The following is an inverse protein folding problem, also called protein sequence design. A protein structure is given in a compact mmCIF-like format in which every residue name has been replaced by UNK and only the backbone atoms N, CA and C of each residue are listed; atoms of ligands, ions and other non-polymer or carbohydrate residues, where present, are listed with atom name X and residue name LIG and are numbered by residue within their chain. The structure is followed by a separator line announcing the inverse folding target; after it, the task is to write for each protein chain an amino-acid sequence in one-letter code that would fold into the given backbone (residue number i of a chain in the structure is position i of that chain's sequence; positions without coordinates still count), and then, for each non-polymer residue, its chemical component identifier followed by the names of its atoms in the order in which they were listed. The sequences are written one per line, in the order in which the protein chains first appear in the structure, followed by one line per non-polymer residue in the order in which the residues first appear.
data_IF_486420575090
#
_entry.id   IF_486420575090
#
_cell.length_a   1.000
_cell.length_b   1.000
_cell.length_c   1.000
_cell.angle_alpha   90.00
_cell.angle_beta   90.00
_cell.angle_gamma   90.00
#
_symmetry.space_group_name_H-M   'P 1'
#
loop_
_entity.id
_entity.type
_entity.pdbx_description
1 polymer ?
#
# COMPACT_ATOMS: atom_id res chain seq x y z
N UNK A 1 15.75 19.10 11.40
CA UNK A 1 16.15 19.73 10.11
C UNK A 1 15.82 21.01 9.37
N UNK A 2 14.82 21.80 9.88
CA UNK A 2 14.58 22.90 8.90
C UNK A 2 13.85 22.33 7.97
N UNK A 3 13.14 21.35 7.67
CA UNK A 3 12.76 20.96 6.27
C UNK A 3 11.17 22.14 5.87
N UNK A 4 11.05 22.46 4.93
CA UNK A 4 9.74 22.87 4.84
C UNK A 4 8.81 22.11 4.20
N UNK A 5 7.74 21.82 4.61
CA UNK A 5 6.40 20.74 4.59
C UNK A 5 5.73 21.38 3.79
N UNK A 6 5.15 20.61 3.29
CA UNK A 6 3.80 21.39 2.68
C UNK A 6 2.37 19.82 2.91
N UNK A 7 1.28 20.58 3.29
CA UNK A 7 -0.08 20.03 3.62
C UNK A 7 -0.95 20.44 2.34
N UNK A 8 -1.93 19.37 2.03
CA UNK A 8 -3.11 19.71 1.34
C UNK A 8 -4.01 18.65 2.13
N UNK A 9 -4.91 19.65 3.18
CA UNK A 9 -5.76 18.16 4.00
C UNK A 9 -6.90 17.90 3.16
N UNK A 10 -7.09 18.13 1.99
CA UNK A 10 -8.63 17.94 0.70
C UNK A 10 -9.53 17.96 1.51
N UNK A 11 -10.00 19.18 2.46
CA UNK A 11 -10.78 19.43 3.38
C UNK A 11 -11.48 18.53 4.03
N UNK A 12 -10.54 17.41 4.78
CA UNK A 12 -11.13 16.05 5.40
C UNK A 12 -11.17 16.34 7.02
N UNK A 13 -11.70 15.46 8.01
CA UNK A 13 -11.45 15.81 9.71
C UNK A 13 -10.46 16.77 10.03
N UNK A 14 -8.92 15.76 9.22
CA UNK A 14 -7.73 16.22 10.23
C UNK A 14 -7.28 17.83 9.74
N UNK A 15 -7.55 18.29 8.69
CA UNK A 15 -7.53 20.15 8.59
C UNK A 15 -6.81 21.06 10.16
N UNK A 16 -7.84 21.09 10.97
CA UNK A 16 -7.30 21.28 12.45
C UNK A 16 -6.57 20.76 13.06
N UNK A 17 -6.08 19.56 12.41
CA UNK A 17 -5.09 18.72 13.58
C UNK A 17 -3.25 20.00 12.63
N UNK A 18 -3.23 20.01 11.66
CA UNK A 18 -1.71 20.32 10.81
C UNK A 18 -1.22 21.68 11.73
N UNK A 19 -1.96 22.66 11.80
CA UNK A 19 -1.67 23.71 12.43
C UNK A 19 -1.13 23.43 13.79
N UNK A 20 -1.99 23.00 15.15
CA UNK A 20 -1.55 22.87 16.03
C UNK A 20 -0.48 21.71 15.97
N UNK A 21 -0.06 20.53 15.23
CA UNK A 21 1.11 20.02 15.09
C UNK A 21 2.21 20.78 14.69
N UNK A 22 1.99 21.49 13.72
CA UNK A 22 3.07 22.67 13.06
C UNK A 22 3.55 24.09 14.76
N UNK A 23 2.94 24.41 15.14
CA UNK A 23 2.98 24.79 16.53
C UNK A 23 3.60 24.37 17.51
N UNK A 24 3.04 23.05 18.08
CA UNK A 24 3.45 23.16 19.08
C UNK A 24 4.79 22.06 18.75
N UNK A 25 5.10 21.45 17.69
CA UNK A 25 6.53 21.21 17.39
C UNK A 25 7.47 22.53 16.60
N UNK A 26 6.98 23.27 16.37
CA UNK A 26 7.82 24.65 15.86
C UNK A 26 8.22 24.22 14.50
N UNK A 27 7.42 23.58 13.63
CA UNK A 27 7.75 22.58 12.11
C UNK A 27 7.82 24.12 11.24
N UNK A 28 8.30 24.07 9.96
CA UNK A 28 7.91 24.94 9.05
C UNK A 28 6.89 23.88 7.73
N UNK A 29 5.90 24.19 8.52
CA UNK A 29 4.64 23.19 7.76
C UNK A 29 3.60 24.55 7.69
N UNK A 30 3.37 24.57 6.17
CA UNK A 30 1.92 25.48 5.49
C UNK A 30 1.10 24.46 4.41
N UNK A 31 0.09 24.93 5.44
CA UNK A 31 -1.55 23.93 5.05
C UNK A 31 -1.61 24.77 3.92
N UNK A 32 -1.71 24.52 1.89
CA UNK A 32 -1.98 24.70 1.22
C UNK A 32 -3.41 25.19 0.92
N UNK A 33 -4.49 24.40 1.37
CA UNK A 33 -5.47 24.38 1.19
C UNK A 33 -6.33 24.38 2.49
N UNK A 34 -6.80 24.88 2.87
CA UNK A 34 -7.34 24.83 4.35
C UNK A 34 -8.47 24.95 4.18
N UNK A 35 -9.22 25.11 3.15
CA UNK A 35 -10.78 25.09 2.53
C UNK A 35 -11.20 23.57 2.86
N UNK A 36 -12.70 23.76 3.83
CA UNK A 36 -13.44 23.09 4.20
C UNK A 36 -15.23 23.25 3.55
N UNK A 37 -15.17 22.85 2.82
CA UNK A 37 -16.42 22.49 2.30
C UNK A 37 -17.38 21.53 1.64
N UNK A 38 -18.57 20.91 1.69
CA UNK A 38 -18.72 20.34 1.68
C UNK A 38 -19.21 19.56 0.16
N UNK A 39 -19.28 20.62 -0.75
CA UNK A 39 -19.47 20.31 -2.08
C UNK A 39 -17.98 19.56 -2.90
N UNK A 40 -17.26 20.02 -2.35
CA UNK A 40 -15.21 20.04 -2.13
C UNK A 40 -14.87 20.57 -3.83
N UNK A 41 -15.47 21.70 -3.86
CA UNK A 41 -15.10 22.31 -5.19
C UNK A 41 -14.09 22.63 -5.91
N UNK A 42 -13.44 22.92 -4.75
CA UNK A 42 -11.39 23.03 -4.81
C UNK A 42 -10.47 21.84 -4.97
N UNK A 43 -11.30 20.24 -5.21
CA UNK A 43 -10.95 19.80 -5.54
C UNK A 43 -10.53 19.60 -6.86
N UNK A 44 -9.46 18.97 -7.69
CA UNK A 44 -9.28 18.43 -8.53
C UNK A 44 -10.28 17.38 -8.99
N UNK A 45 -10.86 16.88 -10.50
CA UNK A 45 -11.79 15.52 -10.27
C UNK A 45 -10.46 14.76 -10.88
N UNK A 46 -11.07 13.10 -10.46
CA UNK A 46 -9.87 12.10 -10.10
C UNK A 46 -10.34 11.77 -11.75
N UNK A 47 -9.29 10.41 -12.11
CA UNK A 47 -9.02 9.51 -13.14
C UNK A 47 -10.77 9.79 -14.21
N UNK A 48 -11.83 9.31 -13.49
CA UNK A 48 -12.99 9.09 -14.34
C UNK A 48 -13.95 10.54 -14.36
N UNK A 49 -13.28 11.74 -13.77
CA UNK A 49 -13.55 12.70 -13.82
C UNK A 49 -14.94 13.15 -12.77
N UNK A 50 -14.92 12.48 -11.49
CA UNK A 50 -15.95 12.56 -10.29
C UNK A 50 -14.90 12.96 -9.16
N UNK A 51 -15.67 14.07 -8.35
CA UNK A 51 -14.54 14.51 -7.11
C UNK A 51 -14.32 12.79 -6.51
N UNK A 52 -13.19 13.02 -6.00
CA UNK A 52 -12.82 11.94 -4.91
C UNK A 52 -11.74 12.93 -3.88
N UNK A 53 -11.68 12.40 -2.90
CA UNK A 53 -10.53 12.72 -2.20
C UNK A 53 -9.27 11.85 -1.67
N UNK A 54 -9.55 11.71 -2.72
CA UNK A 54 -8.19 10.24 -3.02
C UNK A 54 -6.64 10.62 -3.11
N UNK A 55 -6.25 10.69 -1.77
CA UNK A 55 -4.93 11.36 -1.33
C UNK A 55 -4.13 10.59 -2.28
N UNK A 56 -3.71 8.91 -2.60
CA UNK A 56 -3.30 8.43 -3.34
C UNK A 56 -3.71 7.98 -4.98
N UNK A 57 -4.08 9.14 -5.45
CA UNK A 57 -5.21 9.60 -6.76
C UNK A 57 -3.59 10.41 -7.68
N UNK A 58 -3.09 10.50 -8.39
CA UNK A 58 -2.20 11.59 -8.90
C UNK A 58 -3.46 12.80 -9.56
N UNK A 59 -4.40 12.56 -10.28
CA UNK A 59 -5.42 13.16 -10.54
C UNK A 59 -6.10 14.03 -9.47
N UNK A 60 -6.86 13.84 -8.23
CA UNK A 60 -6.89 14.28 -7.16
C UNK A 60 -5.85 14.95 -6.19
N UNK A 61 -4.82 14.79 -6.27
CA UNK A 61 -3.96 15.22 -5.68
C UNK A 61 -2.92 16.11 -6.53
N UNK A 62 -3.50 16.59 -8.03
CA UNK A 62 -2.93 17.24 -8.93
C UNK A 62 -2.38 18.44 -8.19
N UNK A 63 -3.36 19.37 -7.56
CA UNK A 63 -2.71 20.47 -7.40
C UNK A 63 -1.74 20.73 -6.17
N UNK A 64 -1.61 19.35 -5.07
CA UNK A 64 -0.25 19.57 -4.52
C UNK A 64 1.04 19.04 -5.19
N UNK A 65 0.78 18.37 -6.39
CA UNK A 65 1.55 17.79 -7.13
C UNK A 65 2.52 19.30 -7.76
N UNK A 66 2.04 19.62 -8.36
CA UNK A 66 1.94 21.16 -8.84
C UNK A 66 2.76 21.95 -8.07
N UNK A 67 2.81 21.88 -6.82
CA UNK A 67 3.43 22.79 -5.60
C UNK A 67 5.04 21.75 -5.27
N UNK A 68 5.04 20.81 -5.69
CA UNK A 68 6.59 19.57 -5.37
C UNK A 68 7.43 20.61 -5.07
N UNK A 69 8.03 21.90 -6.18
CA UNK A 69 8.97 21.86 -6.04
C UNK A 69 9.11 23.33 -4.81
N UNK A 70 8.22 23.65 -4.02
CA UNK A 70 8.14 24.61 -3.10
C UNK A 70 8.61 24.11 -1.81
N UNK A 71 8.27 22.47 -1.65
CA UNK A 71 8.34 21.88 -0.73
C UNK A 71 9.84 20.51 -0.39
N UNK A 72 9.90 20.20 0.34
CA UNK A 72 11.17 19.76 1.11
C UNK A 72 10.28 17.81 0.73
N UNK A 73 9.18 18.19 1.29
CA UNK A 73 8.64 16.89 1.11
C UNK A 73 7.15 17.71 1.71
N UNK A 74 6.40 16.96 0.70
CA UNK A 74 4.62 17.39 1.35
C UNK A 74 3.90 16.05 0.68
N UNK A 75 2.76 15.97 1.67
CA UNK A 75 1.25 15.29 1.82
C UNK A 75 0.21 15.52 1.48
N UNK A 76 -0.63 14.87 1.73
CA UNK A 76 -2.31 15.19 1.92
C UNK A 76 -3.33 13.68 2.85
N UNK A 77 -4.12 13.77 2.71
CA UNK A 77 -4.69 12.72 3.36
C UNK A 77 -6.47 13.02 2.96
N UNK A 78 -6.73 11.64 2.80
CA UNK A 78 -8.25 11.62 2.57
C UNK A 78 -9.22 11.81 3.81
N UNK A 79 -10.65 12.05 3.73
CA UNK A 79 -11.51 12.80 4.72
C UNK A 79 -11.65 12.10 6.54
N UNK A 80 -11.48 10.85 6.09
CA UNK A 80 -11.26 10.06 7.64
C UNK A 80 -9.58 10.14 7.75
N UNK A 81 -8.76 10.42 7.04
CA UNK A 81 -7.71 10.47 7.74
C UNK A 81 -6.34 9.53 7.91
N UNK A 82 -7.14 8.41 7.91
CA UNK A 82 -6.59 7.06 7.71
C UNK A 82 -5.55 6.55 6.63
N UNK A 83 -5.88 6.96 5.43
CA UNK A 83 -4.60 7.11 4.17
C UNK A 83 -3.69 8.11 4.18
N UNK A 84 -2.63 8.10 3.50
CA UNK A 84 -1.69 9.16 3.03
C UNK A 84 -1.45 9.20 1.59
N UNK A 85 -0.82 10.07 1.24
CA UNK A 85 -0.16 10.49 -0.09
C UNK A 85 1.53 11.32 0.22
N UNK A 86 2.05 10.58 -0.12
CA UNK A 86 3.65 11.12 -0.11
C UNK A 86 3.78 11.94 -1.18
N UNK A 87 4.43 13.33 -1.53
CA UNK A 87 4.65 14.14 -2.73
C UNK A 87 5.81 14.69 -2.38
N UNK A 88 6.84 14.44 -3.09
CA UNK A 88 8.10 14.84 -3.05
C UNK A 88 9.36 15.51 -4.06
N UNK A 89 9.41 16.35 -4.53
CA UNK A 89 10.62 16.78 -5.21
C UNK A 89 10.49 16.04 -6.61
N UNK A 90 11.21 14.76 -6.24
CA UNK A 90 12.15 14.07 -7.17
C UNK A 90 10.91 12.71 -7.69
N UNK A 91 10.00 12.20 -6.63
CA UNK A 91 8.94 11.63 -7.81
C UNK A 91 8.09 11.85 -7.42
N UNK A 92 7.01 13.24 -7.33
CA UNK A 92 5.81 13.51 -7.28
C UNK A 92 5.32 12.77 -6.26
N UNK A 93 4.17 12.32 -6.67
CA UNK A 93 2.90 11.35 -5.99
C UNK A 93 3.71 10.42 -5.86
N UNK A 94 4.30 9.74 -4.42
CA UNK A 94 4.95 8.24 -4.55
C UNK A 94 3.62 7.15 -4.50
N UNK A 95 3.85 6.01 -5.30
CA UNK A 95 2.90 4.63 -5.28
C UNK A 95 3.32 4.23 -4.01
N UNK A 96 2.63 4.16 -3.04
CA UNK A 96 1.92 3.65 -1.98
C UNK A 96 2.93 2.32 -1.53
N UNK A 97 2.30 1.52 -2.45
CA UNK A 97 3.54 0.17 -2.33
C UNK A 97 4.89 0.68 -1.81
N UNK A 98 5.95 1.30 -2.61
CA UNK A 98 6.75 2.06 -2.30
C UNK A 98 6.98 2.83 -1.28
N UNK A 99 6.12 3.87 -0.95
CA UNK A 99 6.52 4.32 0.54
C UNK A 99 6.24 3.21 1.28
N UNK A 100 5.07 2.23 1.48
CA UNK A 100 5.02 1.07 2.73
C UNK A 100 6.80 0.04 2.62
N UNK A 101 7.36 0.19 1.28
CA UNK A 101 9.07 -0.19 1.40
C UNK A 101 9.73 0.57 2.47
N UNK A 102 9.60 1.82 1.74
CA UNK A 102 10.53 3.02 2.73
C UNK A 102 9.81 2.97 3.94
N UNK A 103 9.45 3.13 4.36
CA UNK A 103 8.72 3.03 5.75
C UNK A 103 9.10 1.54 6.83
N UNK A 104 9.19 0.62 6.09
CA UNK A 104 9.40 -0.61 6.81
C UNK A 104 10.92 -0.97 6.50
N UNK A 105 11.61 -0.17 5.67
CA UNK A 105 12.72 0.32 5.82
C UNK A 105 13.51 0.79 6.85
N UNK A 106 13.10 2.05 6.82
CA UNK A 106 13.36 3.17 7.89
C UNK A 106 13.03 3.06 9.58
N UNK A 107 11.79 2.29 9.72
CA UNK A 107 11.20 2.12 10.96
C UNK A 107 11.80 0.95 11.68
N UNK A 108 12.34 -0.19 10.92
CA UNK A 108 12.90 -1.50 11.63
C UNK A 108 14.41 -1.50 11.96
N UNK A 109 14.92 -0.34 11.32
CA UNK A 109 16.50 0.07 11.41
C UNK A 109 16.55 1.26 12.68
N UNK A 110 15.53 1.72 12.63
CA UNK A 110 15.47 2.96 13.76
C UNK A 110 14.68 3.30 14.83
N UNK A 111 14.14 1.98 15.32
CA UNK A 111 13.32 1.74 16.48
C UNK A 111 13.88 0.54 17.23
N UNK A 112 14.77 0.81 18.36
CA UNK A 112 15.46 -0.28 19.14
C UNK A 112 14.70 -0.47 19.95
N UNK A 113 13.79 0.05 20.46
CA UNK A 113 12.54 -0.37 21.91
C UNK A 113 11.85 -1.44 21.31
N UNK A 114 11.27 -1.50 20.14
CA UNK A 114 10.13 -2.88 19.74
C UNK A 114 10.78 -4.19 19.69
N UNK A 115 10.14 -5.14 19.98
CA UNK A 115 10.20 -6.25 20.16
C UNK A 115 11.11 -6.88 18.91
N UNK A 116 12.10 -7.91 19.64
CA UNK A 116 13.00 -8.47 18.51
C UNK A 116 12.56 -9.45 17.82
N UNK A 117 11.60 -9.78 17.68
CA UNK A 117 10.76 -10.81 16.46
C UNK A 117 9.41 -9.87 16.36
N UNK A 118 9.39 -8.94 16.62
CA UNK A 118 8.22 -7.85 15.63
C UNK A 118 8.05 -7.78 14.35
N UNK A 119 7.24 -8.34 13.97
CA UNK A 119 6.93 -8.59 12.31
C UNK A 119 6.31 -7.73 11.33
N UNK A 120 6.32 -7.07 10.27
CA UNK A 120 5.80 -6.57 9.27
C UNK A 120 4.83 -7.48 8.57
N UNK A 121 3.63 -6.39 9.13
CA UNK A 121 2.25 -6.48 8.51
C UNK A 121 1.77 -5.99 7.22
N UNK A 122 1.91 -7.15 6.12
CA UNK A 122 1.07 -7.09 4.70
C UNK A 122 -0.45 -7.51 4.13
N UNK A 123 -1.00 -6.67 3.55
CA UNK A 123 -1.79 -7.56 2.90
C UNK A 123 -1.18 -8.76 1.37
N UNK A 124 -1.69 -9.66 1.22
CA UNK A 124 -1.54 -10.37 -0.01
C UNK A 124 -1.83 -10.51 -1.15
N UNK A 125 -1.93 -8.91 -1.63
CA UNK A 125 -2.24 -8.08 -2.16
C UNK A 125 -0.94 -7.05 -2.69
N UNK A 126 -0.46 -6.10 -1.28
CA UNK A 126 0.83 -5.71 -1.11
C UNK A 126 1.88 -6.60 -1.54
N UNK A 127 2.54 -5.09 -2.39
CA UNK A 127 3.83 -5.71 -3.40
C UNK A 127 5.26 -6.31 -2.43
N UNK A 128 5.68 -7.55 -3.27
CA UNK A 128 6.53 -8.33 -2.63
C UNK A 128 8.27 -7.74 -2.29
N UNK A 129 8.26 -6.52 -2.87
CA UNK A 129 9.27 -5.46 -1.84
C UNK A 129 9.31 -5.43 -0.85
N UNK A 130 7.80 -5.55 0.08
CA UNK A 130 8.11 -5.39 1.21
C UNK A 130 8.83 -6.83 2.11
N UNK A 131 8.55 -8.00 1.73
CA UNK A 131 9.27 -9.32 1.76
C UNK A 131 10.52 -9.15 1.67
N UNK A 132 11.29 -8.50 0.39
CA UNK A 132 12.98 -8.59 -0.30
C UNK A 132 13.14 -7.44 1.16
N UNK A 133 12.57 -6.27 1.45
CA UNK A 133 13.04 -5.39 2.44
C UNK A 133 13.39 -5.86 3.55
N UNK A 134 11.83 -6.60 4.53
CA UNK A 134 11.72 -7.82 5.81
C UNK A 134 12.50 -8.53 5.67
N UNK A 135 13.00 -9.14 4.79
CA UNK A 135 14.08 -10.59 4.53
C UNK A 135 15.36 -9.80 5.09
N UNK A 136 15.56 -8.57 3.95
CA UNK A 136 17.08 -7.77 4.37
C UNK A 136 17.56 -7.56 6.05
N UNK A 137 16.68 -7.38 6.28
CA UNK A 137 16.72 -6.61 7.40
C UNK A 137 16.63 -7.87 8.87
N UNK A 138 16.51 -9.21 8.57
CA UNK A 138 16.38 -10.54 9.53
C UNK A 138 14.69 -10.10 9.96
N UNK A 139 14.20 -9.79 9.42
CA UNK A 139 12.76 -9.70 10.12
C UNK A 139 11.55 -10.66 9.55
N UNK A 140 10.46 -11.02 10.19
CA UNK A 140 9.32 -12.00 9.31
C UNK A 140 8.50 -11.25 9.10
N UNK A 141 8.00 -11.54 7.64
CA UNK A 141 6.76 -11.27 7.44
C UNK A 141 5.19 -11.63 7.65
N UNK A 142 4.20 -11.04 8.57
CA UNK A 142 2.47 -11.56 8.76
C UNK A 142 2.39 -10.89 7.72
N UNK A 143 1.76 -11.88 6.47
CA UNK A 143 1.10 -12.17 5.07
C UNK A 143 -0.45 -11.98 5.29
N UNK A 144 -1.57 -11.19 5.61
CA UNK A 144 -2.64 -11.82 5.80
C UNK A 144 -3.73 -11.19 4.80
N UNK A 145 -5.17 -11.77 5.01
CA UNK A 145 -5.73 -10.96 3.80
C UNK A 145 -6.30 -9.85 3.48
N UNK A 146 -7.03 -9.42 2.86
CA UNK A 146 -7.35 -7.98 2.34
C UNK A 146 -7.94 -7.53 3.60
N UNK A 147 -7.80 -6.51 3.75
CA UNK A 147 -8.23 -5.60 5.06
C UNK A 147 -7.63 -5.40 6.26
N UNK A 148 -7.70 -4.38 6.61
CA UNK A 148 -6.70 -3.90 8.02
C UNK A 148 -7.00 -4.52 9.20
N UNK A 149 -8.38 -5.15 9.57
CA UNK A 149 -8.60 -5.67 10.52
C UNK A 149 -7.62 -6.88 11.13
N UNK A 150 -7.17 -7.18 10.19
CA UNK A 150 -6.05 -8.40 10.58
C UNK A 150 -5.26 -7.95 11.51
N UNK A 151 -4.33 -6.80 11.29
CA UNK A 151 -3.27 -6.21 12.02
C UNK A 151 -3.74 -5.58 13.33
N UNK A 152 -4.74 -5.78 13.86
CA UNK A 152 -5.23 -5.18 14.81
C UNK A 152 -5.02 -5.64 16.09
N UNK A 153 -4.86 -7.44 15.78
CA UNK A 153 -4.09 -7.61 17.37
C UNK A 153 -2.68 -7.62 17.27
N UNK A 154 -2.31 -7.72 16.62
CA UNK A 154 -0.38 -7.68 17.03
C UNK A 154 -0.33 -6.62 16.67
N UNK A 155 -1.11 -5.52 16.33
CA UNK A 155 -0.82 -3.79 16.94
C UNK A 155 -0.79 -3.40 18.15
N UNK A 156 -1.97 -4.37 18.77
CA UNK A 156 -2.62 -4.11 19.95
C UNK A 156 -1.80 -4.48 21.35
N UNK A 157 -1.13 -5.60 20.93
CA UNK A 157 -0.11 -6.39 21.71
C UNK A 157 1.87 -6.47 21.52
N UNK A 158 1.97 -5.53 20.60
CA UNK A 158 3.12 -4.76 20.07
C UNK A 158 3.72 -6.46 19.00
N UNK A 159 3.35 -7.15 18.91
CA UNK A 159 3.71 -8.42 17.88
C UNK A 159 4.46 -7.94 16.58
N UNK A 160 3.14 -6.86 16.40
CA UNK A 160 2.66 -6.56 14.93
C UNK A 160 3.81 -5.03 14.84
N UNK A 161 4.94 -4.88 14.25
CA UNK A 161 5.59 -2.96 14.51
C UNK A 161 5.05 -2.47 13.48
N UNK A 162 4.33 -3.03 12.32
CA UNK A 162 3.70 -2.41 11.33
C UNK A 162 3.01 -2.97 10.49
N UNK A 163 1.57 -2.12 10.40
CA UNK A 163 0.56 -2.72 9.44
C UNK A 163 0.76 -2.51 8.04
N UNK A 164 0.71 -2.55 6.55
CA UNK A 164 0.26 -1.55 6.10
C UNK A 164 -0.38 -2.51 5.04
N UNK A 165 -1.53 -1.91 4.11
CA UNK A 165 -2.03 -2.24 2.82
C UNK A 165 -2.00 -0.96 1.55
N UNK A 166 -1.83 -1.79 0.74
CA UNK A 166 -1.19 -1.25 -0.75
C UNK A 166 -2.23 -0.44 -1.34
N UNK A 167 -3.44 -0.09 -0.59
CA UNK A 167 -4.86 1.61 -0.98
C UNK A 167 -4.17 2.54 0.38
N UNK A 168 -2.50 2.59 0.38
CA UNK A 168 -2.19 4.03 0.85
C UNK A 168 -2.46 4.53 2.73
N UNK A 169 -3.02 3.02 3.11
CA UNK A 169 -3.44 2.96 4.50
C UNK A 169 -2.21 1.79 5.70
N UNK A 170 -1.83 2.33 6.72
CA UNK A 170 -1.40 1.54 7.18
C UNK A 170 -0.90 2.68 9.09
N UNK A 171 -0.84 1.54 9.92
CA UNK A 171 0.04 2.04 11.13
C UNK A 171 1.18 1.44 11.40
N UNK A 172 1.67 1.78 12.83
CA UNK A 172 2.96 1.25 13.25
C UNK A 172 2.45 2.06 14.90
N UNK A 173 3.70 1.18 15.54
CA UNK A 173 3.82 1.40 17.30
C UNK A 173 4.33 2.55 17.16
N UNK A 174 4.61 2.88 18.72
CA UNK A 174 5.14 4.05 19.15
C UNK A 174 6.71 3.72 19.20
N UNK A 175 7.32 4.74 19.28
CA UNK A 175 9.04 4.28 19.90
C UNK A 175 9.07 3.38 20.96
N UNK A 176 8.60 3.29 21.67
CA UNK A 176 8.60 2.20 23.16
C UNK A 176 7.73 0.93 22.66
N UNK A 177 7.74 0.80 21.93
CA UNK A 177 6.80 -0.65 21.16
C UNK A 177 5.49 -0.88 21.56
N UNK A 178 5.04 -0.02 22.15
CA UNK A 178 3.12 0.22 22.59
C UNK A 178 2.56 0.66 21.40
N UNK A 179 1.07 0.35 21.38
CA UNK A 179 0.55 1.21 20.25
C UNK A 179 0.26 2.21 20.42
N UNK A 180 0.09 2.82 19.67
CA UNK A 180 -0.74 4.39 18.90
C UNK A 180 -1.98 4.31 18.58
N UNK A 181 -2.32 3.79 17.49
CA UNK A 181 -3.57 3.38 17.04
C UNK A 181 -3.73 1.85 16.79
N UNK A 182 -5.13 1.08 16.51
CA UNK A 182 -5.32 0.14 16.04
C UNK A 182 -6.32 -0.09 15.32
N UNK A 183 -6.08 1.31 14.17
CA UNK A 183 -6.52 1.46 12.99
C UNK A 183 -5.58 2.00 11.95
N UNK A 184 -6.09 2.37 10.68
CA UNK A 184 -4.76 3.01 10.18
C UNK A 184 -5.16 4.28 10.36
N UNK A 185 -3.56 5.11 10.43
CA UNK A 185 -3.58 6.94 10.57
C UNK A 185 -2.71 7.54 9.54
N UNK A 186 -3.08 8.26 9.03
CA UNK A 186 -2.32 8.69 7.55
C UNK A 186 -1.32 10.03 8.09
N UNK A 187 -1.92 10.59 9.40
CA UNK A 187 -1.06 11.26 9.78
C UNK A 187 0.62 10.98 10.29
N UNK A 188 0.54 9.91 10.99
CA UNK A 188 1.80 9.37 11.36
C UNK A 188 2.43 8.95 10.14
N UNK A 189 2.04 8.59 9.49
CA UNK A 189 2.74 7.89 7.86
C UNK A 189 3.33 9.31 7.10
N UNK A 190 2.20 10.46 7.13
CA UNK A 190 3.16 11.62 6.51
C UNK A 190 4.07 12.14 7.16
N UNK A 191 4.21 12.21 8.86
CA UNK A 191 5.50 12.67 9.23
C UNK A 191 5.99 11.74 9.95
N UNK A 192 5.75 10.19 9.30
CA UNK A 192 7.02 9.55 9.18
C UNK A 192 8.21 9.96 7.98
N UNK A 193 7.37 10.33 6.91
CA UNK A 193 7.73 10.38 5.39
C UNK A 193 8.79 11.90 6.03
N UNK A 194 8.63 13.08 6.34
CA UNK A 194 9.42 13.80 7.25
C UNK A 194 10.04 13.37 7.80
N UNK A 195 10.17 12.28 8.45
CA UNK A 195 11.05 11.84 9.91
C UNK A 195 12.45 11.40 8.86
N UNK A 196 12.09 10.36 7.76
CA UNK A 196 13.08 9.77 7.04
C UNK A 196 13.67 10.53 6.36
N UNK A 197 13.11 12.48 5.87
CA UNK A 197 14.20 13.08 5.14
C UNK A 197 14.69 13.49 5.77
N UNK A 198 14.20 14.28 7.36
CA UNK A 198 15.36 14.51 8.37
C UNK A 198 16.25 14.08 8.87
N UNK A 199 16.19 12.54 9.23
CA UNK A 199 17.21 12.22 10.10
C UNK A 199 18.21 11.47 8.60
N UNK A 200 17.92 10.86 7.33
CA UNK A 200 18.68 10.36 6.79
C UNK A 200 19.17 11.23 5.28
N UNK A 201 18.44 12.56 5.39
CA UNK A 201 18.96 14.09 4.57
C UNK A 201 18.58 13.54 3.11
N UNK A 202 17.78 12.26 2.69
CA UNK A 202 17.36 11.45 1.61
C UNK A 202 16.02 11.76 1.40
N UNK A 203 15.73 12.19 0.28
CA UNK A 203 14.11 12.23 0.17
C UNK A 203 13.64 10.57 -0.30
N UNK A 204 12.71 10.49 0.53
CA UNK A 204 12.11 8.56 0.79
C UNK A 204 11.53 7.87 -0.85
N UNK A 205 11.96 8.93 -2.02
CA UNK A 205 11.37 8.21 -3.95
C UNK A 205 13.47 7.88 -3.75
N UNK A 206 14.20 8.77 -3.26
CA UNK A 206 15.59 7.98 -3.20
C UNK A 206 15.47 7.01 -2.49
N UNK A 207 15.16 6.82 -1.41
CA UNK A 207 15.52 5.60 -0.67
C UNK A 207 14.78 3.98 -1.15
N UNK A 208 13.40 4.62 -1.84
CA UNK A 208 13.27 3.42 -3.09
C UNK A 208 13.69 3.16 -4.01
N UNK A 209 14.24 4.11 -5.06
CA UNK A 209 15.30 4.13 -5.84
C UNK A 209 16.82 2.71 -5.36
N UNK A 210 16.97 2.85 -4.59
CA UNK A 210 17.83 2.11 -3.39
C UNK A 210 17.60 0.82 -3.78
N UNK A 211 16.57 1.07 -2.54
CA UNK A 211 15.83 -0.32 -2.63
C UNK A 211 15.73 -1.58 -3.77
N UNK A 212 15.33 -0.44 -5.18
CA UNK A 212 15.07 -1.32 -6.27
C UNK A 212 16.17 -1.75 -7.02
N UNK A 213 17.20 -0.66 -6.71
CA UNK A 213 18.66 -1.29 -7.01
C UNK A 213 19.41 -2.44 -6.47
N UNK A 214 19.12 -2.46 -5.02
CA UNK A 214 19.27 -3.45 -4.57
C UNK A 214 18.79 -4.88 -4.89
N UNK A 215 16.90 -4.98 -4.58
CA UNK A 215 16.11 -5.91 -4.72
C UNK A 215 15.70 -6.26 -6.02
N UNK A 216 16.04 -5.27 -7.28
CA UNK A 216 15.18 -5.50 -8.26
C UNK A 216 13.66 -4.72 -8.31
N UNK A 217 13.86 -4.28 -9.73
CA UNK A 217 12.46 -3.17 -9.74
C UNK A 217 11.23 -3.95 -10.02
N UNK A 218 9.82 -3.33 -8.81
CA UNK A 218 8.94 -4.01 -9.04
C UNK A 218 7.60 -3.44 -10.19
N UNK A 219 7.18 -4.09 -10.87
CA UNK A 219 6.22 -3.91 -11.86
C UNK A 219 4.59 -4.07 -11.71
N UNK A 220 4.04 -2.95 -10.92
CA UNK A 220 2.41 -3.38 -10.07
C UNK A 220 1.44 -2.96 -11.55
N UNK A 221 0.78 -4.00 -11.41
CA UNK A 221 -0.65 -3.29 -11.76
C UNK A 221 -1.75 -4.08 -10.96
N UNK A 222 -3.58 -3.58 -10.88
CA UNK A 222 -4.68 -3.74 -10.49
C UNK A 222 -5.42 -3.80 -11.58
N UNK A 223 -6.24 -4.71 -11.94
CA UNK A 223 -7.14 -4.83 -12.95
C UNK A 223 -8.30 -5.14 -12.67
N UNK A 224 -9.75 -4.45 -13.08
CA UNK A 224 -11.30 -5.32 -12.99
C UNK A 224 -11.70 -5.54 -14.11
N UNK A 225 -12.21 -6.58 -13.91
CA UNK A 225 -12.95 -7.87 -15.29
C UNK A 225 -13.98 -7.83 -14.38
N UNK A 226 -15.23 -8.08 -15.20
CA UNK A 226 -16.68 -8.67 -15.05
C UNK A 226 -16.37 -9.32 -14.73
N UNK A 227 -17.56 -10.12 -13.51
CA UNK A 227 -18.08 -11.46 -13.00
C UNK A 227 -19.36 -11.50 -12.81
N UNK A 228 -20.50 -12.63 -13.08
CA UNK A 228 -21.26 -12.86 -12.84
C UNK A 228 -21.95 -13.24 -11.74
N UNK A 229 -22.77 -12.99 -11.03
CA UNK A 229 -22.98 -13.47 -9.46
C UNK A 229 -22.40 -15.25 -9.13
N UNK A 230 -22.35 -16.09 -10.64
CA UNK A 230 -22.09 -17.33 -10.15
C UNK A 230 -20.58 -17.78 -10.10
N UNK A 231 -20.30 -17.21 -11.08
CA UNK A 231 -18.98 -16.23 -11.33
C UNK A 231 -17.85 -15.90 -10.05
N UNK A 232 -18.67 -15.44 -9.70
CA UNK A 232 -18.48 -14.97 -7.83
C UNK A 232 -18.57 -16.23 -7.26
N UNK A 233 -19.65 -16.94 -7.03
CA UNK A 233 -19.54 -17.88 -6.09
C UNK A 233 -18.76 -18.78 -6.29
N UNK A 234 -18.27 -18.89 -7.41
CA UNK A 234 -16.85 -20.17 -7.64
C UNK A 234 -15.52 -19.85 -7.12
N UNK A 235 -15.44 -18.32 -6.53
CA UNK A 235 -14.08 -18.12 -5.94
C UNK A 235 -14.16 -18.89 -4.20
N UNK A 236 -15.39 -19.13 -3.67
CA UNK A 236 -15.55 -19.43 -2.40
C UNK A 236 -15.55 -21.26 -2.42
N UNK A 237 -15.23 -21.42 -3.31
CA UNK A 237 -15.01 -23.07 -3.68
C UNK A 237 -13.74 -23.24 -4.11
N UNK A 238 -13.00 -22.27 -4.69
CA UNK A 238 -11.49 -22.39 -4.91
C UNK A 238 -10.95 -23.33 -3.73
N UNK A 239 -9.44 -24.21 -4.33
CA UNK A 239 -8.75 -24.87 -3.66
C UNK A 239 -7.32 -24.90 -4.58
N UNK A 240 -6.30 -25.15 -3.91
CA UNK A 240 -4.73 -25.04 -5.03
C UNK A 240 -4.84 -26.12 -5.85
N UNK A 241 -5.38 -27.12 -5.69
CA UNK A 241 -5.53 -28.48 -6.43
C UNK A 241 -6.39 -28.01 -8.12
N UNK A 242 -7.55 -27.09 -7.70
CA UNK A 242 -7.64 -26.62 -9.04
C UNK A 242 -7.22 -26.21 -9.95
N UNK A 243 -6.00 -25.18 -9.56
CA UNK A 243 -5.17 -24.76 -10.62
C UNK A 243 -4.32 -25.60 -11.15
N UNK A 244 -4.69 -26.50 -12.46
CA UNK A 244 -4.28 -26.99 -13.00
C UNK A 244 -2.61 -26.47 -14.03
N UNK A 245 -2.58 -25.45 -14.29
CA UNK A 245 -1.11 -24.79 -14.50
C UNK A 245 0.16 -25.10 -13.66
N UNK A 246 1.23 -25.57 -14.17
CA UNK A 246 2.40 -25.48 -13.06
C UNK A 246 3.45 -24.58 -13.99
N UNK A 247 2.90 -23.64 -14.65
CA UNK A 247 3.88 -22.31 -15.25
C UNK A 247 3.14 -21.22 -15.21
N UNK A 248 3.58 -20.02 -15.34
CA UNK A 248 2.69 -18.72 -14.84
C UNK A 248 4.48 -17.52 -15.43
N UNK A 249 3.68 -16.83 -16.97
CA UNK A 249 4.59 -16.68 -17.58
C UNK A 249 6.01 -16.55 -18.05
N UNK A 250 5.91 -18.09 -18.38
CA UNK A 250 7.46 -19.13 -18.19
C UNK A 250 7.67 -19.25 -17.41
N UNK A 251 7.54 -18.87 -16.00
CA UNK A 251 8.20 -19.09 -14.65
C UNK A 251 7.79 -20.75 -13.74
N UNK A 252 8.51 -21.42 -13.46
CA UNK A 252 7.56 -22.31 -12.07
C UNK A 252 6.75 -21.90 -11.33
N UNK A 253 5.56 -22.06 -11.43
CA UNK A 253 4.54 -22.05 -9.86
C UNK A 253 5.11 -22.10 -8.65
N UNK A 254 5.56 -21.59 -8.01
CA UNK A 254 6.27 -22.00 -6.53
C UNK A 254 4.80 -22.48 -5.36
N UNK A 255 3.83 -21.53 -5.78
CA UNK A 255 3.01 -21.72 -5.29
C UNK A 255 1.54 -21.22 -5.54
N UNK A 256 0.48 -22.14 -4.91
CA UNK A 256 -0.60 -21.78 -5.39
C UNK A 256 -1.32 -21.59 -3.56
N UNK A 257 -2.29 -20.23 -3.59
CA UNK A 257 -2.83 -20.00 -1.96
C UNK A 257 -4.42 -19.32 -1.96
N UNK A 258 -5.32 -20.23 -1.17
CA UNK A 258 -6.09 -19.49 -1.26
C UNK A 258 -6.67 -19.12 -0.15
N UNK A 259 -5.06 -19.30 1.23
CA UNK A 259 -5.24 -19.02 2.92
C UNK A 259 -4.22 -18.14 2.74
N UNK A 260 -4.18 -17.19 3.05
CA UNK A 260 -2.95 -16.32 3.85
C UNK A 260 -2.05 -16.82 4.87
N UNK A 261 -0.71 -16.45 4.77
CA UNK A 261 0.43 -17.71 5.04
C UNK A 261 0.72 -16.92 6.14
N UNK A 262 0.28 -16.02 6.85
CA UNK A 262 0.75 -15.06 8.42
C UNK A 262 -0.56 -15.83 9.17
N UNK A 263 -1.78 -16.19 9.22
CA UNK A 263 -2.51 -16.02 10.06
C UNK A 263 -3.53 -17.04 9.55
N UNK A 264 -3.42 -18.17 8.19
CA UNK A 264 -4.07 -19.24 7.80
C UNK A 264 -5.37 -18.92 7.30
N UNK A 265 -6.08 -18.06 7.75
CA UNK A 265 -7.51 -17.24 6.98
C UNK A 265 -7.45 -17.23 5.45
N UNK A 266 -8.76 -17.57 4.94
CA UNK A 266 -9.04 -18.02 3.64
C UNK A 266 -8.97 -16.24 3.14
N UNK A 267 -8.41 -15.96 2.09
CA UNK A 267 -7.96 -14.67 1.05
C UNK A 267 -9.62 -14.45 0.51
N UNK A 268 -10.17 -15.26 0.22
CA UNK A 268 -11.67 -14.88 -0.41
C UNK A 268 -11.12 -14.84 -2.05
N UNK A 269 -10.11 -15.94 -2.40
CA UNK A 269 -9.61 -15.64 -3.67
C UNK A 269 -8.51 -16.62 -3.96
N UNK A 270 -7.50 -16.18 -5.01
CA UNK A 270 -6.62 -17.28 -5.41
C UNK A 270 -5.33 -16.43 -5.09
N UNK A 271 -4.10 -16.69 -4.82
CA UNK A 271 -3.08 -16.18 -5.67
C UNK A 271 -2.00 -17.04 -5.58
N UNK A 272 -1.40 -16.86 -6.64
CA UNK A 272 -0.42 -17.84 -7.59
C UNK A 272 0.86 -16.98 -7.56
N UNK A 273 2.09 -17.73 -7.31
CA UNK A 273 3.35 -16.89 -6.68
C UNK A 273 4.35 -17.93 -7.68
N UNK A 274 5.23 -16.94 -8.53
CA UNK A 274 6.88 -17.49 -9.13
C UNK A 274 7.65 -17.48 -8.39
N UNK A 275 8.97 -17.17 -9.34
CA UNK A 275 10.16 -16.60 -8.48
C UNK A 275 10.18 -14.79 -8.29
N UNK A 276 10.05 -14.70 -9.39
CA UNK A 276 9.87 -13.01 -10.02
C UNK A 276 8.46 -12.50 -10.22
N UNK A 277 7.27 -13.25 -9.69
CA UNK A 277 5.86 -12.75 -9.56
C UNK A 277 5.06 -13.31 -9.14
N UNK A 278 4.24 -12.37 -9.03
CA UNK A 278 2.56 -12.96 -8.81
C UNK A 278 1.15 -12.32 -9.42
N UNK A 279 0.24 -13.07 -9.18
CA UNK A 279 -1.32 -13.00 -9.38
C UNK A 279 -2.18 -13.21 -7.98
N UNK A 280 -2.56 -12.36 -7.92
CA UNK A 280 -3.85 -12.51 -6.77
C UNK A 280 -5.25 -12.10 -7.24
N UNK A 281 -6.31 -13.01 -7.22
CA UNK A 281 -7.57 -12.82 -7.92
C UNK A 281 -8.45 -12.78 -6.75
N UNK A 282 -9.39 -11.97 -7.05
CA UNK A 282 -10.71 -12.01 -5.74
C UNK A 282 -11.77 -11.07 -6.19
N UNK A 283 -13.02 -11.49 -6.06
CA UNK A 283 -14.53 -10.94 -6.13
C UNK A 283 -14.53 -10.06 -5.55
N UNK A 284 -15.06 -8.70 -6.39
CA UNK A 284 -15.90 -7.33 -5.24
C UNK A 284 -16.66 -8.32 -4.70
N UNK A 285 -16.72 -7.41 -2.97
CA UNK A 285 -17.97 -7.68 -2.97
C UNK A 285 -19.30 -6.40 -2.89
N UNK A 286 -18.90 -5.37 -3.40
CA UNK A 286 -20.06 -4.89 -3.96
C UNK A 286 -20.49 -4.47 -5.09
N UNK A 287 -19.57 -5.15 -5.98
CA UNK A 287 -19.85 -4.69 -7.64
C UNK A 287 -19.91 -5.76 -8.19
N UNK A 288 -20.68 -6.38 -9.41
CA UNK A 288 -20.54 -7.52 -10.25
C UNK A 288 -18.88 -7.70 -11.41
N UNK A 289 -18.06 -7.15 -10.62
CA UNK A 289 -16.65 -7.55 -11.07
C UNK A 289 -16.04 -8.35 -10.05
N UNK A 290 -14.47 -8.93 -10.57
CA UNK A 290 -13.65 -8.99 -9.89
C UNK A 290 -12.26 -8.54 -9.97
N UNK A 291 -10.94 -8.41 -9.15
CA UNK A 291 -9.81 -8.01 -9.24
C UNK A 291 -8.93 -8.33 -9.45
N UNK A 292 -7.90 -8.37 -9.84
CA UNK A 292 -6.64 -9.13 -10.23
C UNK A 292 -5.53 -8.23 -10.04
N UNK A 293 -4.84 -8.22 -9.21
CA UNK A 293 -3.77 -7.74 -8.92
C UNK A 293 -2.39 -8.94 -9.25
N UNK A 294 -1.36 -8.08 -10.11
CA UNK A 294 -0.58 -8.58 -10.74
C UNK A 294 0.95 -7.88 -10.31
N UNK A 295 2.23 -8.40 -9.84
CA UNK A 295 3.11 -8.02 -10.00
C UNK A 295 4.58 -8.53 -10.27
N UNK A 296 5.84 -7.87 -11.12
CA UNK A 296 6.50 -9.12 -11.98
C UNK A 296 7.76 -7.70 -11.24
N UNK A 297 9.03 -8.57 -10.83
CA UNK A 297 10.41 -8.24 -10.96
C UNK A 297 11.27 -8.38 -12.42
N UNK A 298 10.32 -8.59 -13.45
CA UNK A 298 11.48 -8.59 -14.57
C UNK A 298 10.95 -7.82 -15.96
N UNK A 299 10.11 -6.74 -15.50
CA UNK A 299 9.78 -5.72 -16.73
C UNK A 299 8.35 -5.93 -16.77
N UNK A 300 7.84 -5.19 -17.66
CA UNK A 300 6.00 -4.80 -17.82
C UNK A 300 5.68 -5.77 -18.89
N UNK A 301 6.26 -6.06 -19.79
CA UNK A 301 6.19 -7.36 -20.82
C UNK A 301 5.80 -8.49 -19.71
N UNK A 302 6.86 -8.87 -18.85
CA UNK A 302 6.40 -10.25 -17.73
C UNK A 302 5.17 -9.92 -17.53
N UNK A 303 4.99 -8.52 -16.69
CA UNK A 303 3.54 -8.25 -15.86
C UNK A 303 2.52 -8.58 -16.80
N UNK A 304 2.88 -8.22 -18.05
CA UNK A 304 1.52 -8.02 -18.95
C UNK A 304 1.37 -9.88 -19.25
N UNK A 305 2.57 -10.60 -19.20
CA UNK A 305 2.05 -11.94 -19.34
C UNK A 305 1.11 -12.40 -17.89
N UNK A 306 1.98 -12.15 -16.96
CA UNK A 306 1.00 -12.47 -15.56
C UNK A 306 -0.84 -11.90 -15.46
N UNK A 307 -0.50 -11.05 -16.09
CA UNK A 307 -2.06 -10.95 -16.17
C UNK A 307 -2.89 -11.34 -16.72
N UNK A 308 -2.78 -11.49 -18.20
CA UNK A 308 -3.23 -12.69 -19.64
C UNK A 308 -3.48 -14.02 -19.12
N UNK A 309 -2.07 -14.34 -18.72
CA UNK A 309 -2.35 -15.97 -18.11
C UNK A 309 -3.07 -16.00 -16.75
N UNK A 310 -3.17 -14.98 -16.17
CA UNK A 310 -3.61 -15.40 -14.71
C UNK A 310 -5.28 -15.05 -14.68
N UNK A 311 -5.67 -14.40 -15.83
CA UNK A 311 -6.64 -14.09 -16.39
C UNK A 311 -7.49 -15.34 -17.01
N UNK A 312 -6.54 -15.76 -17.90
CA UNK A 312 -7.20 -17.17 -18.29
C UNK A 312 -6.77 -18.63 -17.67
N UNK A 313 -6.06 -18.56 -17.02
CA UNK A 313 -6.24 -19.56 -15.19
C UNK A 313 -8.09 -19.08 -14.80
N UNK A 314 -8.28 -17.97 -14.64
CA UNK A 314 -9.51 -17.82 -13.57
C UNK A 314 -10.54 -18.16 -14.42
N UNK A 315 -10.33 -17.93 -15.89
CA UNK A 315 -11.44 -18.31 -17.29
C UNK A 315 -11.83 -19.94 -17.20
N UNK A 316 -10.68 -20.11 -16.72
CA UNK A 316 -10.60 -21.78 -16.75
C UNK A 316 -11.13 -22.73 -15.81
N UNK A 317 -10.97 -21.78 -14.48
CA UNK A 317 -11.78 -22.49 -13.39
C UNK A 317 -13.94 -21.49 -13.33
N UNK A 318 -13.24 -20.66 -14.22
CA UNK A 318 -15.11 -20.40 -14.64
C UNK A 318 -16.04 -21.31 -14.94
N UNK A 319 -15.13 -21.76 -16.20
CA UNK A 319 -15.25 -22.77 -17.36
C UNK A 319 -16.13 -24.38 -16.98
N UNK A 320 -14.87 -24.65 -16.18
CA UNK A 320 -14.89 -26.28 -15.19
C UNK A 320 -16.28 -26.44 -14.02
N UNK A 321 -16.14 -24.73 -13.17
CA UNK A 321 -17.06 -25.20 -11.98
C UNK A 321 -18.37 -24.88 -12.12
N UNK A 322 -18.36 -24.02 -13.83
CA UNK A 322 -20.27 -24.27 -14.32
C UNK A 322 -20.93 -24.87 -15.34
#
# INVERSE_FOLDING_TARGET
AGIRIGVDPLGGAGVEYWEPIAETYGLDLEVVNPDVDPTFRFMTVDHDGKIRMDCSSPYAMASLIELKDKFDIAFGNDPDYDRHGIVTPKGGLMNPNHYLSVAVWYLFQNRKDWLEDATVGKTVVTSAMLDRVAKSLGRKVTEVPVGFKWFVPGLLDGTLGFGGEESAGASFLRKNGTTWTTDKDGIILDLLAAEVLAITGKDPMVHYAEIEAQFGKAYYRRLEAKATMEQKAVFKKLTPQMVKADRLAGEVIEEKLTKAKGNGADIGGLKIVTENGWVAVRPSGTEDIYKVYAESFKGKDHLQKILDEGQDIVQQLFEEEL
#
